data_IF_421599073610
#
_entry.id   IF_421599073610
#
_cell.length_a   1.000
_cell.length_b   1.000
_cell.length_c   1.000
_cell.angle_alpha   90.00
_cell.angle_beta   90.00
_cell.angle_gamma   90.00
#
_symmetry.space_group_name_H-M   'P 1'
#
loop_
_entity.id
_entity.type
_entity.pdbx_description
1 polymer ?
#
# COMPACT_ATOMS: atom_id res chain seq x y z
N UNK A 1 1.73 -18.11 13.25
CA UNK A 1 0.47 -16.83 13.28
C UNK A 1 0.82 -15.97 13.77
N UNK A 2 2.45 -15.12 13.42
CA UNK A 2 3.03 -13.86 13.56
C UNK A 2 2.46 -13.16 13.04
N UNK A 3 1.99 -12.86 11.45
CA UNK A 3 0.94 -11.88 10.95
C UNK A 3 0.17 -11.14 11.45
N UNK A 4 -0.31 -11.99 12.17
CA UNK A 4 -1.61 -11.11 12.96
C UNK A 4 -1.30 -10.30 14.25
N UNK A 5 -0.10 -10.68 14.73
CA UNK A 5 0.54 -9.88 15.93
C UNK A 5 1.06 -8.65 15.82
N UNK A 6 1.56 -7.88 14.73
CA UNK A 6 2.00 -6.90 14.75
C UNK A 6 0.70 -5.60 14.75
N UNK A 7 0.87 -4.96 15.90
CA UNK A 7 -0.28 -4.32 16.31
C UNK A 7 -0.76 -3.70 15.31
N UNK A 8 0.00 -2.63 14.55
CA UNK A 8 0.39 -1.61 13.59
C UNK A 8 -1.33 -2.02 12.22
N UNK A 9 -0.97 -3.65 12.17
CA UNK A 9 -1.44 -3.96 11.28
C UNK A 9 -2.72 -5.25 11.63
N UNK A 10 -2.44 -5.48 12.80
CA UNK A 10 -3.71 -6.37 12.82
C UNK A 10 -5.10 -6.04 12.85
N UNK A 11 -5.08 -4.59 13.00
CA UNK A 11 -6.66 -3.87 12.63
C UNK A 11 -6.90 -4.40 10.97
N UNK A 12 -6.42 -4.32 9.97
CA UNK A 12 -7.00 -4.68 8.85
C UNK A 12 -7.28 -6.27 8.66
N UNK A 13 -7.35 -6.82 9.52
CA UNK A 13 -7.81 -8.26 8.98
C UNK A 13 -8.83 -8.54 10.00
N UNK A 14 -9.60 -7.23 10.93
CA UNK A 14 -10.66 -7.27 11.84
C UNK A 14 -11.73 -6.91 10.96
N UNK A 15 -13.02 -7.09 11.82
CA UNK A 15 -14.04 -6.00 11.32
C UNK A 15 -14.37 -4.67 10.56
N UNK A 16 -12.75 -3.85 11.12
CA UNK A 16 -13.15 -2.27 10.29
C UNK A 16 -12.64 -2.96 9.04
N UNK A 17 -11.88 -3.63 8.85
CA UNK A 17 -11.32 -3.11 7.47
C UNK A 17 -12.36 -4.00 6.67
N UNK A 18 -11.95 -3.23 5.20
CA UNK A 18 -13.12 -3.45 3.63
C UNK A 18 -12.14 -4.24 3.42
N UNK A 19 -12.61 -5.69 2.38
CA UNK A 19 -11.95 -6.34 1.64
C UNK A 19 -12.46 -5.55 0.15
N UNK A 20 -11.48 -5.61 -0.93
CA UNK A 20 -11.29 -5.62 -2.31
C UNK A 20 -11.87 -4.49 -2.49
N UNK A 21 -11.78 -3.16 -2.51
CA UNK A 21 -12.33 -1.57 -2.55
C UNK A 21 -11.43 -1.81 -3.76
N UNK A 22 -12.29 -1.19 -4.53
CA UNK A 22 -12.32 -0.62 -5.82
C UNK A 22 -11.87 0.70 -5.70
N UNK A 23 -10.36 1.27 -6.23
CA UNK A 23 -9.62 2.80 -6.42
C UNK A 23 -9.70 3.20 -7.49
N UNK A 24 -10.03 4.06 -7.57
CA UNK A 24 -9.76 4.86 -9.00
C UNK A 24 -9.72 6.31 -9.09
N UNK A 25 -8.41 6.74 -9.48
CA UNK A 25 -8.21 8.42 -9.69
C UNK A 25 -7.25 8.51 -10.14
N UNK A 26 -6.72 10.08 -9.83
CA UNK A 26 -5.46 10.76 -10.09
C UNK A 26 -5.30 11.47 -8.68
N UNK A 27 -3.62 11.68 -8.47
CA UNK A 27 -3.77 12.74 -7.61
C UNK A 27 -2.48 13.78 -7.59
N UNK A 28 -2.47 14.45 -7.73
CA UNK A 28 -1.45 15.58 -7.60
C UNK A 28 0.19 15.20 -7.08
N UNK A 29 0.74 14.14 -6.07
CA UNK A 29 1.89 13.82 -6.72
C UNK A 29 2.19 12.52 -7.61
N UNK A 30 1.32 12.29 -8.09
CA UNK A 30 1.33 11.72 -9.35
C UNK A 30 2.30 12.57 -10.78
N UNK A 31 2.54 11.75 -12.07
CA UNK A 31 2.72 12.45 -12.80
C UNK A 31 1.61 12.76 -13.59
N UNK A 32 1.46 14.04 -14.14
CA UNK A 32 0.49 14.30 -14.70
C UNK A 32 -0.36 13.93 -15.80
N UNK A 33 -1.04 13.34 -15.93
CA UNK A 33 -2.21 13.26 -16.67
C UNK A 33 -2.32 11.05 -16.75
N UNK A 34 -1.83 11.01 -15.64
CA UNK A 34 -1.37 9.56 -14.91
C UNK A 34 -3.13 9.43 -14.41
N UNK A 35 -3.68 8.49 -14.53
CA UNK A 35 -4.93 8.54 -13.67
C UNK A 35 -4.65 6.11 -13.42
N UNK A 36 -5.33 6.35 -12.31
CA UNK A 36 -5.42 4.81 -12.39
C UNK A 36 -6.77 4.13 -12.33
N UNK A 37 -6.97 3.04 -12.14
CA UNK A 37 -8.29 2.33 -11.81
C UNK A 37 -7.63 0.85 -11.47
N UNK A 38 -7.93 0.44 -10.20
CA UNK A 38 -7.58 -0.68 -9.22
C UNK A 38 -8.42 -1.64 -8.49
N UNK A 39 -8.20 -2.45 -8.21
CA UNK A 39 -8.96 -2.97 -6.57
C UNK A 39 -7.73 -3.45 -5.65
N UNK A 40 -7.45 -2.78 -4.21
CA UNK A 40 -6.59 -2.71 -3.17
C UNK A 40 -7.71 -4.07 -2.71
N UNK A 41 -6.74 -5.18 -1.77
CA UNK A 41 -7.38 -6.24 -1.43
C UNK A 41 -8.06 -6.26 0.35
N UNK A 42 -7.09 -4.90 0.88
CA UNK A 42 -7.76 -4.22 2.18
C UNK A 42 -7.26 -2.78 2.11
N UNK A 43 -8.76 -2.03 3.06
CA UNK A 43 -8.63 -0.79 3.50
C UNK A 43 -8.99 -0.72 4.75
N UNK A 44 -8.41 -0.54 5.93
CA UNK A 44 -8.90 0.25 6.94
C UNK A 44 -8.74 1.72 6.77
N UNK A 45 -9.88 2.32 7.31
CA UNK A 45 -10.20 3.89 7.70
C UNK A 45 -10.43 3.77 8.70
N UNK A 46 -9.71 4.75 9.14
CA UNK A 46 -9.88 4.87 10.98
C UNK A 46 -9.46 6.58 11.07
N UNK A 47 -9.80 6.97 12.06
CA UNK A 47 -9.73 8.52 12.49
C UNK A 47 -8.73 9.49 11.90
N UNK A 48 -7.46 8.65 11.78
CA UNK A 48 -6.77 9.77 11.83
C UNK A 48 -5.75 8.96 11.03
N UNK A 49 -5.90 7.99 10.32
CA UNK A 49 -4.97 6.86 9.51
C UNK A 49 -5.90 6.08 8.18
N UNK A 50 -5.28 5.90 7.37
CA UNK A 50 -6.13 5.15 6.10
C UNK A 50 -4.69 3.76 6.19
N UNK A 51 -4.95 2.74 6.56
CA UNK A 51 -4.04 1.53 5.75
C UNK A 51 -4.45 0.80 4.54
N UNK A 52 -3.60 0.70 3.83
CA UNK A 52 -3.98 0.10 2.32
C UNK A 52 -3.50 -1.23 2.27
N UNK A 53 -3.76 -2.65 2.19
CA UNK A 53 -2.74 -3.81 2.05
C UNK A 53 -2.97 -4.24 0.69
N UNK A 54 -2.26 -5.40 0.32
CA UNK A 54 -2.04 -5.93 -0.91
C UNK A 54 -1.57 -7.26 -0.83
N UNK A 55 -2.30 -8.39 -0.89
CA UNK A 55 -1.19 -9.83 -0.53
C UNK A 55 -0.98 -10.42 -2.09
N UNK A 56 0.40 -10.75 -1.74
CA UNK A 56 1.62 -11.06 -2.66
C UNK A 56 1.73 -12.47 -2.27
N UNK A 57 2.07 -13.44 -3.78
CA UNK A 57 2.39 -14.91 -3.45
C UNK A 57 3.45 -15.54 -3.79
N UNK A 58 4.63 -14.54 -3.80
CA UNK A 58 6.01 -14.88 -4.21
C UNK A 58 6.56 -15.77 -3.90
N UNK A 59 7.19 -16.90 -3.48
CA UNK A 59 7.73 -17.80 -3.50
C UNK A 59 9.74 -17.89 -4.06
N UNK A 60 10.61 -17.74 -2.88
CA UNK A 60 10.33 -17.21 -1.66
C UNK A 60 10.03 -15.99 -1.72
N UNK A 61 9.24 -15.46 -0.59
CA UNK A 61 9.11 -14.20 -0.33
C UNK A 61 10.24 -13.41 -0.19
N UNK A 62 10.25 -11.96 -0.22
CA UNK A 62 11.46 -11.57 0.29
C UNK A 62 11.69 -11.24 1.95
N UNK A 63 12.86 -10.79 2.09
CA UNK A 63 13.16 -10.75 3.73
C UNK A 63 13.11 -9.74 4.52
N UNK A 64 13.44 -8.56 2.97
CA UNK A 64 12.73 -6.99 3.66
C UNK A 64 11.86 -6.73 2.43
N UNK A 65 11.69 -5.10 3.53
CA UNK A 65 10.50 -4.82 2.03
C UNK A 65 11.47 -4.22 0.89
N UNK A 66 12.76 -3.65 0.89
CA UNK A 66 13.98 -3.42 -0.13
C UNK A 66 14.09 -4.22 -1.21
N UNK A 67 13.77 -5.51 -0.91
CA UNK A 67 14.10 -6.29 -1.86
C UNK A 67 13.15 -6.94 -2.33
N UNK A 68 11.69 -6.27 -1.85
CA UNK A 68 10.36 -6.66 -2.62
C UNK A 68 10.86 -6.05 -4.13
N UNK A 69 9.96 -6.72 -4.91
CA UNK A 69 10.01 -6.12 -6.62
C UNK A 69 9.58 -5.17 -6.44
N UNK A 70 10.15 -3.39 -6.91
CA UNK A 70 10.03 -2.46 -7.12
C UNK A 70 8.61 -1.73 -8.07
N UNK A 71 7.85 -2.91 -8.50
CA UNK A 71 6.33 -2.63 -9.27
C UNK A 71 5.68 -2.47 -8.17
N UNK A 72 5.91 -3.51 -6.88
CA UNK A 72 4.92 -3.70 -5.64
C UNK A 72 5.03 -2.44 -4.83
N UNK A 73 6.36 -1.81 -4.89
CA UNK A 73 6.35 -0.73 -4.08
C UNK A 73 5.78 0.79 -4.36
N UNK A 74 5.88 0.81 -6.11
CA UNK A 74 5.10 1.65 -6.74
C UNK A 74 3.91 1.49 -7.01
N UNK A 75 3.30 0.58 -6.81
CA UNK A 75 1.64 0.30 -6.87
C UNK A 75 1.39 1.20 -5.73
N UNK A 76 2.21 0.40 -4.30
CA UNK A 76 1.23 1.08 -3.36
C UNK A 76 1.61 2.08 -3.13
N UNK A 77 3.02 2.88 -3.74
CA UNK A 77 2.92 4.45 -3.80
C UNK A 77 1.91 5.41 -4.35
N UNK A 78 1.43 4.56 -5.52
CA UNK A 78 0.34 5.16 -6.20
C UNK A 78 -1.15 5.07 -5.58
N UNK A 79 -1.48 4.21 -5.20
CA UNK A 79 -2.47 3.60 -4.15
C UNK A 79 -2.56 4.63 -2.98
N UNK A 80 -1.29 4.98 -2.29
CA UNK A 80 -1.47 5.46 -1.13
C UNK A 80 -1.04 7.29 -1.92
N UNK A 81 -1.01 7.68 -2.78
CA UNK A 81 -1.31 8.94 -3.50
C UNK A 81 -2.52 9.25 -3.92
N UNK A 82 -3.51 8.43 -4.39
CA UNK A 82 -4.91 8.13 -4.51
C UNK A 82 -5.80 8.48 -3.35
N UNK A 83 -5.08 8.01 -2.29
CA UNK A 83 -6.10 7.52 -1.19
C UNK A 83 -6.07 9.07 -0.02
N UNK A 84 -4.91 9.54 -0.55
CA UNK A 84 -4.52 11.09 0.24
C UNK A 84 -5.57 12.00 -0.42
N UNK A 85 -5.85 11.87 -1.55
CA UNK A 85 -6.44 13.13 -2.06
C UNK A 85 -8.44 12.81 -1.78
N UNK A 86 -8.86 11.58 -0.99
CA UNK A 86 -9.77 11.22 -1.05
C UNK A 86 -9.63 11.52 0.59
N UNK A 87 -8.84 11.61 1.83
CA UNK A 87 -8.89 11.28 2.72
C UNK A 87 -7.62 12.53 3.36
N UNK A 88 -8.52 13.68 3.19
CA UNK A 88 -7.70 14.87 3.08
C UNK A 88 -6.93 14.62 5.06
N UNK A 89 -6.17 15.16 5.48
CA UNK A 89 -6.04 15.10 7.06
C UNK A 89 -5.51 13.91 7.35
N UNK A 90 -5.33 12.89 6.65
CA UNK A 90 -5.14 11.61 7.51
C UNK A 90 -3.79 11.17 7.19
N UNK A 91 -3.00 10.43 7.91
CA UNK A 91 -1.88 9.44 7.38
C UNK A 91 -2.25 8.44 6.78
N UNK A 92 -1.68 8.21 5.65
CA UNK A 92 -1.46 6.75 4.52
C UNK A 92 -0.77 6.21 4.52
N UNK A 93 -0.80 4.84 5.48
CA UNK A 93 -0.18 3.49 5.47
C UNK A 93 -0.19 2.41 4.52
N UNK A 94 0.78 2.07 4.56
CA UNK A 94 0.58 0.92 2.98
C UNK A 94 1.29 -0.41 3.59
N UNK A 95 1.28 -1.34 3.24
CA UNK A 95 1.84 -2.78 3.37
C UNK A 95 1.42 -3.72 2.56
N UNK A 96 3.01 -4.78 2.57
CA UNK A 96 2.64 -6.04 2.14
C UNK A 96 2.35 -7.27 2.53
N UNK A 97 1.62 -8.14 2.53
CA UNK A 97 1.33 -9.35 3.23
C UNK A 97 1.95 -10.81 2.06
N UNK A 98 2.93 -11.25 2.66
CA UNK A 98 2.92 -12.33 1.60
C UNK A 98 2.46 -13.93 2.44
N UNK A 99 2.27 -14.37 1.07
CA UNK A 99 1.32 -16.07 2.14
C UNK A 99 2.60 -17.20 1.88
N UNK A 100 3.75 -16.67 1.27
CA UNK A 100 5.12 -18.05 1.46
C UNK A 100 5.61 -18.03 2.81
N UNK A 101 4.56 -17.56 3.85
CA UNK A 101 5.12 -17.50 5.09
C UNK A 101 4.28 -16.18 5.91
N UNK A 102 3.92 -16.08 6.85
CA UNK A 102 3.47 -15.09 7.61
C UNK A 102 4.12 -14.01 8.07
N UNK A 103 4.22 -12.87 6.68
CA UNK A 103 5.32 -11.78 6.49
C UNK A 103 4.37 -10.99 6.66
N UNK A 104 4.05 -9.81 7.24
CA UNK A 104 3.75 -8.53 6.46
C UNK A 104 5.24 -7.40 6.82
N UNK A 105 5.16 -6.76 5.76
CA UNK A 105 5.95 -5.39 5.58
C UNK A 105 5.29 -4.32 5.15
N UNK A 106 5.51 -3.44 6.13
CA UNK A 106 5.21 -2.01 5.95
C UNK A 106 5.95 -1.34 4.69
N UNK A 107 5.56 -0.61 3.87
CA UNK A 107 5.81 0.01 2.97
C UNK A 107 6.39 1.78 3.27
N UNK A 108 7.67 1.80 4.18
CA UNK A 108 7.85 2.87 4.04
C UNK A 108 7.77 4.41 3.37
N UNK A 109 7.56 5.43 4.06
CA UNK A 109 6.72 6.67 3.28
C UNK A 109 8.06 6.76 2.45
N UNK A 110 9.34 6.94 2.65
CA UNK A 110 10.37 7.32 2.02
C UNK A 110 10.88 6.45 0.46
N UNK A 111 10.42 5.03 0.70
CA UNK A 111 10.25 3.97 -0.30
C UNK A 111 9.06 4.82 -1.34
N UNK A 112 8.36 4.86 -1.35
CA UNK A 112 6.77 4.73 -1.68
C UNK A 112 7.61 6.40 -2.59
N UNK A 113 8.09 7.16 -1.73
CA UNK A 113 8.37 8.83 -1.90
C UNK A 113 9.15 8.68 -3.71
N UNK A 114 10.34 7.57 -3.13
CA UNK A 114 11.08 7.58 -3.89
C UNK A 114 10.93 7.00 -5.13
N UNK A 115 10.09 6.04 -5.36
CA UNK A 115 9.41 5.09 -6.27
C UNK A 115 8.25 6.13 -7.41
N UNK A 116 7.54 6.97 -6.92
CA UNK A 116 6.75 7.75 -7.36
C UNK A 116 7.69 9.54 -8.56
N UNK A 117 8.91 9.02 -7.40
CA UNK A 117 9.81 10.17 -8.19
C UNK A 117 10.71 9.77 -9.37
N UNK A 118 10.84 8.70 -9.17
CA UNK A 118 11.45 7.83 -10.26
C UNK A 118 10.52 7.63 -11.38
N UNK A 119 9.23 7.07 -11.16
CA UNK A 119 8.15 7.43 -12.09
C UNK A 119 8.26 8.22 -13.07
N UNK A 120 8.26 9.41 -12.27
CA UNK A 120 8.24 10.79 -12.55
C UNK A 120 9.38 11.61 -13.82
N UNK A 121 10.31 10.33 -13.37
CA UNK A 121 11.46 10.83 -14.22
C UNK A 121 11.29 9.82 -16.04
N UNK A 122 10.42 9.01 -15.99
CA UNK A 122 10.69 8.44 -16.84
C UNK A 122 9.36 8.01 -17.65
N UNK A 123 8.60 9.19 -17.76
CA UNK A 123 7.41 9.65 -18.10
C UNK A 123 7.71 11.10 -18.71
#
# INVERSE_FOLDING_TARGET
LAVLADPRFAAVFGPGSRAEVALAGAAARLPPGLAISGRVDRLLVEKDRVLVVDFKTNRPAPHRIEDADVAYVLQMAIYAAVLAEVFPGRAIEAALVWTDGPKLMAVPEDLMRAAIERLARTA
#
